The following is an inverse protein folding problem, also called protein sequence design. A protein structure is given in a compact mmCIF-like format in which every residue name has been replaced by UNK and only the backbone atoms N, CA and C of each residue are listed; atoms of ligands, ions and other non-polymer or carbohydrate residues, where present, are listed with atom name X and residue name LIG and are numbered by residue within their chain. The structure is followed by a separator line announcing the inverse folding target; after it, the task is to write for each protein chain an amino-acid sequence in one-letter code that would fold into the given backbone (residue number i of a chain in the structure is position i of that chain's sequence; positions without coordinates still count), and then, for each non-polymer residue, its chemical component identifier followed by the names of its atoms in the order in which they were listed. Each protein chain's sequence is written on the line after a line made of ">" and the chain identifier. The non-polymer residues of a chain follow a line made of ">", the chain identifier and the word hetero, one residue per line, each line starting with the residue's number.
data_IF_374089886287
#
_entry.id   IF_374089886287
#
_cell.length_a   1.000
_cell.length_b   1.000
_cell.length_c   1.000
_cell.angle_alpha   90.00
_cell.angle_beta   90.00
_cell.angle_gamma   90.00
#
_symmetry.space_group_name_H-M   'P 1'
#
loop_
_entity.id
_entity.type
_entity.pdbx_description
1 polymer ?
#
# COMPACT_ATOMS: atom_id res chain seq x y z
N UNK A 1 -11.82 -24.53 -24.84
CA UNK A 1 -12.40 -23.25 -24.77
C UNK A 1 -12.15 -23.31 -23.50
N UNK A 2 -11.02 -22.21 -22.48
CA UNK A 2 -11.02 -22.06 -21.12
C UNK A 2 -11.83 -20.96 -21.14
N UNK A 3 -13.16 -20.57 -21.44
CA UNK A 3 -13.30 -19.43 -21.13
C UNK A 3 -13.18 -18.77 -19.27
N UNK A 4 -12.68 -18.00 -19.20
CA UNK A 4 -13.02 -17.23 -17.99
C UNK A 4 -13.88 -17.54 -17.59
N UNK A 5 -13.86 -18.25 -16.46
CA UNK A 5 -15.27 -18.46 -15.38
C UNK A 5 -15.61 -17.46 -14.30
N UNK A 6 -14.33 -16.28 -14.41
CA UNK A 6 -14.22 -15.32 -13.43
C UNK A 6 -14.21 -13.65 -14.32
N UNK A 7 -14.70 -12.52 -13.83
CA UNK A 7 -14.76 -11.61 -14.15
C UNK A 7 -13.71 -10.47 -13.44
N UNK A 8 -12.95 -9.84 -14.05
CA UNK A 8 -12.18 -8.80 -13.52
C UNK A 8 -13.55 -7.62 -13.23
N UNK A 9 -13.21 -7.20 -12.23
CA UNK A 9 -14.08 -5.93 -11.64
C UNK A 9 -13.42 -4.52 -11.81
N UNK A 10 -13.20 -3.78 -13.26
CA UNK A 10 -12.84 -2.75 -13.63
C UNK A 10 -12.49 -1.78 -13.10
N UNK A 11 -11.79 -0.92 -12.06
CA UNK A 11 -11.58 0.21 -11.40
C UNK A 11 -11.67 0.22 -9.89
N UNK A 12 -11.03 -1.02 -9.47
CA UNK A 12 -11.61 -1.31 -8.15
C UNK A 12 -10.41 -0.56 -7.18
N UNK A 13 -11.52 -0.13 -5.89
CA UNK A 13 -10.63 0.92 -5.27
C UNK A 13 -10.62 0.35 -3.73
N UNK A 14 -9.86 0.21 -3.38
CA UNK A 14 -9.93 -0.54 -2.03
C UNK A 14 -9.31 0.63 -0.67
N UNK A 15 -9.87 0.75 0.36
CA UNK A 15 -9.27 1.99 1.62
C UNK A 15 -9.89 1.31 2.45
N UNK A 16 -9.14 1.78 3.73
CA UNK A 16 -9.33 1.45 5.20
C UNK A 16 -10.31 2.69 5.92
N UNK A 17 -11.40 2.57 6.13
CA UNK A 17 -12.66 3.29 6.99
C UNK A 17 -12.42 3.66 8.09
N UNK A 18 -12.04 2.59 8.89
CA UNK A 18 -11.91 3.20 9.84
C UNK A 18 -10.89 2.98 11.06
N UNK A 19 -10.67 3.93 11.96
CA UNK A 19 -8.92 3.84 13.04
C UNK A 19 -9.57 2.13 13.63
N UNK A 20 -11.25 1.91 14.04
CA UNK A 20 -10.88 0.80 14.23
C UNK A 20 -10.45 -0.34 14.09
N UNK A 21 -9.68 -0.73 12.90
CA UNK A 21 -9.64 -1.72 12.59
C UNK A 21 -9.31 -2.15 11.53
N UNK A 22 -9.87 -3.48 10.28
CA UNK A 22 -9.65 -3.96 9.42
C UNK A 22 -10.60 -3.94 8.49
N UNK A 23 -11.65 -2.78 8.80
CA UNK A 23 -12.68 -2.75 7.81
C UNK A 23 -12.18 -1.91 6.84
N UNK A 24 -12.16 -2.63 5.29
CA UNK A 24 -12.08 -2.24 4.26
C UNK A 24 -13.81 -1.54 3.68
N UNK A 25 -13.83 -0.20 2.50
CA UNK A 25 -14.74 -0.17 1.54
C UNK A 25 -13.97 -0.55 0.78
N UNK A 26 -14.75 -1.75 -0.33
CA UNK A 26 -14.12 -2.03 -1.62
C UNK A 26 -15.30 -1.31 -2.83
N UNK A 27 -15.19 -0.51 -3.68
CA UNK A 27 -15.77 0.43 -4.58
C UNK A 27 -15.19 -0.38 -5.79
N UNK A 28 -16.34 -0.77 -7.16
CA UNK A 28 -15.90 -0.97 -8.15
C UNK A 28 -16.71 -0.30 -9.36
N UNK A 29 -16.06 -0.59 -10.51
CA UNK A 29 -17.09 -0.28 -11.20
C UNK A 29 -17.57 -1.66 -12.32
N UNK A 30 -18.57 -2.41 -13.16
CA UNK A 30 -18.70 -3.24 -13.72
C UNK A 30 -19.94 -2.58 -14.65
N UNK A 31 -19.95 -3.07 -15.68
CA UNK A 31 -20.44 -2.85 -17.28
C UNK A 31 -22.06 -3.55 -17.13
N UNK A 32 -22.87 -3.01 -17.01
CA UNK A 32 -24.46 -3.47 -17.12
C UNK A 32 -24.59 -4.67 -17.95
N UNK A 33 -23.66 -5.07 -18.80
CA UNK A 33 -23.68 -6.01 -19.75
C UNK A 33 -23.27 -7.23 -18.81
N UNK A 34 -22.21 -6.71 -17.97
CA UNK A 34 -21.28 -8.02 -17.26
C UNK A 34 -22.15 -8.49 -16.15
N UNK A 35 -22.72 -7.30 -15.71
CA UNK A 35 -23.19 -7.45 -14.14
C UNK A 35 -24.17 -8.46 -13.82
N UNK A 36 -25.02 -9.18 -14.55
CA UNK A 36 -25.79 -9.71 -15.41
C UNK A 36 -25.05 -11.53 -15.02
N UNK A 37 -23.71 -11.54 -15.64
CA UNK A 37 -22.92 -12.86 -14.81
C UNK A 37 -22.53 -12.82 -14.18
N UNK A 38 -22.47 -11.91 -12.94
CA UNK A 38 -22.12 -12.44 -11.74
C UNK A 38 -22.85 -12.22 -10.38
N UNK A 39 -22.73 -13.47 -10.02
CA UNK A 39 -23.83 -13.70 -8.83
C UNK A 39 -22.93 -13.66 -7.14
N UNK A 40 -21.62 -14.09 -7.59
CA UNK A 40 -21.05 -13.48 -6.23
C UNK A 40 -19.66 -12.78 -6.41
N UNK A 41 -18.98 -12.30 -5.81
CA UNK A 41 -18.35 -11.68 -5.44
C UNK A 41 -17.16 -12.37 -4.34
N UNK A 42 -15.84 -11.78 -4.73
CA UNK A 42 -14.93 -13.08 -4.00
C UNK A 42 -13.80 -12.06 -3.39
N UNK A 43 -13.70 -12.21 -2.65
CA UNK A 43 -12.28 -11.08 -1.97
C UNK A 43 -11.11 -12.36 -1.50
N UNK A 44 -9.99 -11.79 -1.63
CA UNK A 44 -8.82 -13.09 -0.97
C UNK A 44 -7.63 -12.38 -1.12
N UNK A 45 -7.55 -12.01 0.37
CA UNK A 45 -6.20 -11.58 0.89
C UNK A 45 -4.82 -12.23 0.78
N UNK A 46 -4.36 -12.03 0.04
CA UNK A 46 -3.01 -12.35 0.33
C UNK A 46 -2.31 -13.14 1.14
N UNK A 47 -1.81 -13.76 1.62
CA UNK A 47 -1.47 -14.65 2.85
C UNK A 47 -2.38 -15.56 3.43
N UNK A 48 -3.79 -15.08 3.16
CA UNK A 48 -4.66 -15.83 3.82
C UNK A 48 -5.30 -17.28 2.80
N UNK A 49 -5.75 -17.86 4.11
CA UNK A 49 -6.26 -19.31 3.23
C UNK A 49 -6.90 -19.95 2.43
N UNK A 50 -8.59 -18.67 2.94
CA UNK A 50 -9.35 -18.82 1.88
C UNK A 50 -10.16 -17.44 1.64
N UNK A 51 -10.68 -17.54 0.31
CA UNK A 51 -11.32 -15.83 0.02
C UNK A 51 -12.49 -16.47 0.59
N UNK A 52 -12.94 -14.66 0.83
CA UNK A 52 -14.52 -14.85 1.54
C UNK A 52 -14.91 -14.12 0.15
N UNK A 53 -16.42 -15.14 0.32
CA UNK A 53 -17.39 -14.85 -0.60
C UNK A 53 -19.03 -14.31 -0.27
N UNK A 54 -19.09 -12.93 -1.41
CA UNK A 54 -20.11 -12.04 -0.78
C UNK A 54 -21.60 -12.58 -1.95
N UNK A 55 -22.61 -12.95 -2.09
CA UNK A 55 -23.40 -12.61 -2.68
C UNK A 55 -24.15 -11.49 -3.20
N UNK A 56 -23.72 -11.57 -4.66
CA UNK A 56 -23.55 -9.91 -5.48
C UNK A 56 -25.06 -8.96 -5.17
N UNK A 57 -25.85 -9.76 -4.97
CA UNK A 57 -27.53 -9.30 -4.83
C UNK A 57 -27.12 -8.09 -3.33
N UNK A 58 -26.01 -8.62 -2.40
CA UNK A 58 -26.19 -7.73 -1.21
C UNK A 58 -24.72 -6.54 -1.66
N UNK A 59 -24.87 -6.92 -2.39
CA UNK A 59 -24.00 -5.29 -2.46
C UNK A 59 -24.03 -3.96 -3.47
N UNK A 60 -24.18 -3.16 -2.36
CA UNK A 60 -25.21 -2.45 -2.52
C UNK A 60 -24.86 -1.00 -3.67
N UNK A 61 -24.66 -0.67 -4.67
CA UNK A 61 -24.02 0.33 -5.23
C UNK A 61 -22.84 0.49 -5.70
N UNK A 62 -22.06 -1.61 -6.29
CA UNK A 62 -21.48 -1.52 -6.79
C UNK A 62 -19.80 -1.47 -5.43
N UNK A 63 -20.20 -1.75 -4.32
CA UNK A 63 -19.52 -1.45 -2.91
C UNK A 63 -19.93 -2.29 -1.94
N UNK A 64 -18.62 -2.71 -0.92
CA UNK A 64 -19.01 -3.75 -0.10
C UNK A 64 -17.90 -2.97 1.10
N UNK A 65 -18.85 -3.65 2.44
CA UNK A 65 -17.70 -3.62 3.75
C UNK A 65 -17.11 -5.05 3.97
N UNK A 66 -16.01 -5.18 4.07
CA UNK A 66 -15.60 -6.30 4.46
C UNK A 66 -14.26 -6.22 5.77
N UNK A 67 -14.69 -6.85 6.57
CA UNK A 67 -13.42 -7.15 7.62
C UNK A 67 -12.93 -8.40 7.81
N UNK A 68 -11.19 -8.24 7.78
CA UNK A 68 -10.13 -9.37 7.91
C UNK A 68 -10.20 -9.42 9.11
N UNK A 69 -10.26 -10.28 10.00
CA UNK A 69 -9.78 -11.00 11.34
C UNK A 69 -7.83 -11.01 11.47
N UNK A 70 -7.53 -11.30 10.16
CA UNK A 70 -5.81 -11.68 9.83
C UNK A 70 -5.56 -10.64 9.62
N UNK A 71 -5.72 -9.51 9.38
CA UNK A 71 -5.27 -7.69 9.13
C UNK A 71 -5.51 -7.75 10.98
N UNK A 72 -4.84 -7.84 11.69
CA UNK A 72 -4.52 -6.90 12.76
C UNK A 72 -3.33 -5.73 12.13
N UNK A 73 -4.41 -5.56 11.21
CA UNK A 73 -3.65 -4.22 10.32
C UNK A 73 -2.62 -3.41 11.77
N UNK A 74 -1.74 -3.81 11.63
CA UNK A 74 -0.85 -3.91 12.83
C UNK A 74 -1.30 -2.25 13.04
N UNK A 75 -2.31 -2.50 14.12
CA UNK A 75 -1.99 -1.13 15.24
C UNK A 75 -0.60 -0.30 15.52
N UNK A 76 0.33 -1.33 15.23
CA UNK A 76 2.16 -0.82 15.32
C UNK A 76 2.64 -0.85 13.47
N UNK A 77 1.75 -0.82 12.74
CA UNK A 77 2.81 -1.15 11.57
C UNK A 77 1.81 -0.67 10.12
N UNK A 78 2.53 0.31 9.60
CA UNK A 78 2.08 0.75 8.49
C UNK A 78 2.47 -0.26 7.03
N UNK A 79 1.72 -0.93 6.26
CA UNK A 79 2.28 -1.93 4.99
C UNK A 79 0.70 -1.58 4.15
N UNK A 80 1.35 -1.66 2.72
CA UNK A 80 0.17 -2.11 1.72
C UNK A 80 -0.28 -3.97 2.30
N UNK A 81 -1.48 -3.71 1.95
CA UNK A 81 -2.37 -4.96 2.09
C UNK A 81 -2.80 -5.28 0.89
N UNK A 82 -2.45 -6.58 -0.02
CA UNK A 82 -2.97 -6.81 -1.36
C UNK A 82 -4.11 -7.66 -1.36
N UNK A 83 -5.46 -7.56 -2.23
CA UNK A 83 -6.06 -8.29 -2.46
C UNK A 83 -6.62 -8.15 -4.03
N UNK A 84 -7.16 -9.77 -3.52
CA UNK A 84 -7.83 -10.11 -5.26
C UNK A 84 -8.69 -9.91 -5.17
N UNK A 85 -9.96 -9.30 -6.41
CA UNK A 85 -11.13 -9.18 -6.31
C UNK A 85 -11.45 -9.49 -7.52
N UNK A 86 -12.66 -10.74 -7.56
CA UNK A 86 -13.17 -10.99 -8.37
C UNK A 86 -14.70 -11.02 -8.92
N UNK A 87 -15.86 -11.44 -9.87
CA UNK A 87 -16.70 -11.66 -9.90
C UNK A 87 -17.23 -13.15 -10.46
N UNK A 88 -18.27 -13.89 -10.17
CA UNK A 88 -18.64 -15.09 -10.60
C UNK A 88 -20.16 -15.42 -10.63
N UNK A 89 -19.97 -16.55 -11.55
CA UNK A 89 -21.65 -16.80 -11.42
C UNK A 89 -21.62 -18.20 -10.43
N UNK A 90 -20.74 -18.48 -10.43
CA UNK A 90 -20.79 -20.38 -9.48
C UNK A 90 -19.98 -19.21 -7.77
N UNK A 91 -21.10 -19.75 -7.15
CA UNK A 91 -20.71 -20.19 -5.47
C UNK A 91 -19.40 -21.45 -4.86
N UNK A 92 -19.15 -21.85 -5.86
CA UNK A 92 -17.40 -22.43 -5.33
C UNK A 92 -16.54 -22.12 -5.52
N UNK A 93 -15.91 -21.93 -4.60
CA UNK A 93 -14.21 -21.33 -4.45
C UNK A 93 -13.43 -21.88 -5.64
N UNK A 94 -12.72 -20.82 -6.68
CA UNK A 94 -11.71 -20.83 -7.28
C UNK A 94 -10.78 -22.52 -6.53
N UNK A 95 -10.47 -23.34 -7.70
CA UNK A 95 -9.41 -23.91 -7.59
C UNK A 95 -7.98 -22.81 -7.00
N UNK A 96 -7.03 -23.35 -6.87
CA UNK A 96 -6.04 -22.86 -6.29
C UNK A 96 -4.55 -22.51 -7.38
N UNK A 97 -4.83 -22.98 -8.55
CA UNK A 97 -4.29 -22.64 -9.51
C UNK A 97 -5.02 -21.49 -10.47
N UNK A 98 -5.97 -21.55 -10.29
CA UNK A 98 -7.12 -20.56 -10.56
C UNK A 98 -6.80 -18.66 -9.87
N UNK A 99 -6.44 -18.97 -8.86
CA UNK A 99 -6.41 -18.11 -7.99
C UNK A 99 -5.07 -17.05 -8.17
N UNK A 100 -3.85 -18.64 -8.24
CA UNK A 100 -2.21 -17.73 -9.05
C UNK A 100 -2.35 -17.34 -10.27
N UNK A 101 -3.21 -17.93 -10.93
CA UNK A 101 -3.47 -17.37 -12.31
C UNK A 101 -3.97 -16.16 -12.17
N UNK A 102 -4.84 -15.27 -11.01
CA UNK A 102 -5.46 -14.05 -11.68
C UNK A 102 -4.43 -13.17 -10.42
N UNK A 103 -3.73 -14.10 -9.81
CA UNK A 103 -2.53 -13.52 -9.19
C UNK A 103 -1.51 -12.58 -9.84
N UNK A 104 -1.55 -12.79 -11.09
CA UNK A 104 -0.71 -12.76 -12.13
C UNK A 104 -0.99 -11.41 -13.44
N UNK A 105 -2.49 -11.12 -12.80
CA UNK A 105 -3.03 -10.05 -13.51
C UNK A 105 -3.59 -8.86 -13.03
N UNK A 106 -2.80 -7.85 -12.85
CA UNK A 106 -3.10 -6.69 -12.70
C UNK A 106 -4.50 -5.69 -12.12
N UNK A 107 -5.56 -6.80 -13.41
CA UNK A 107 -7.08 -6.40 -13.57
C UNK A 107 -8.04 -6.71 -12.28
N UNK A 108 -7.08 -8.18 -11.75
CA UNK A 108 -7.82 -8.68 -10.44
C UNK A 108 -7.16 -7.82 -9.20
N UNK A 109 -6.54 -7.14 -9.17
CA UNK A 109 -5.29 -6.81 -8.15
C UNK A 109 -6.10 -5.44 -7.66
N UNK A 110 -6.21 -5.12 -5.89
CA UNK A 110 -6.70 -4.24 -5.38
C UNK A 110 -5.19 -3.89 -4.09
N UNK A 111 -4.68 -2.84 -3.99
CA UNK A 111 -3.63 -3.01 -2.99
C UNK A 111 -4.35 -1.75 -2.32
N UNK A 112 -4.33 -2.03 -1.27
CA UNK A 112 -4.50 -0.45 0.03
C UNK A 112 -3.79 -0.01 0.80
N UNK A 113 -2.64 1.13 1.33
CA UNK A 113 -1.75 1.44 2.46
C UNK A 113 -2.99 1.36 3.43
N UNK A 114 -2.51 0.40 4.33
CA UNK A 114 -3.43 0.20 5.64
C UNK A 114 -2.19 0.73 6.68
N UNK A 115 -3.10 1.26 8.30
CA UNK A 115 -2.47 1.77 9.36
C UNK A 115 -2.01 3.02 8.50
N UNK A 116 -1.72 4.07 9.84
CA UNK A 116 -1.23 5.35 9.51
C UNK A 116 0.34 5.53 10.48
N UNK A 117 0.99 6.73 10.35
CA UNK A 117 2.54 6.86 11.20
C UNK A 117 2.53 8.24 11.08
N UNK A 118 3.24 8.74 11.69
CA UNK A 118 3.69 9.86 12.02
C UNK A 118 5.37 9.64 11.67
N UNK A 119 6.70 10.64 11.00
CA UNK A 119 7.75 10.34 10.61
C UNK A 119 8.06 11.54 11.14
N UNK A 120 8.89 11.73 12.06
CA UNK A 120 10.45 13.26 11.75
C UNK A 120 11.79 12.69 10.98
N UNK A 121 11.94 13.25 10.30
CA UNK A 121 13.43 13.33 9.93
C UNK A 121 14.05 14.68 9.58
N UNK A 122 15.36 13.74 9.81
CA UNK A 122 16.51 15.05 9.72
C UNK A 122 17.75 14.24 8.73
N UNK A 123 18.87 15.44 8.35
CA UNK A 123 19.96 14.91 7.36
C UNK A 123 20.85 15.06 8.93
N UNK A 124 22.26 13.92 9.38
CA UNK A 124 23.18 14.35 9.86
C UNK A 124 24.23 14.53 9.25
N UNK A 125 24.75 15.72 8.44
CA UNK A 125 25.52 15.85 7.40
C UNK A 125 27.16 15.80 7.98
N UNK A 126 27.91 15.12 7.93
CA UNK A 126 29.41 15.21 8.28
C UNK A 126 29.91 15.40 7.21
N UNK A 127 31.53 15.38 7.37
CA UNK A 127 32.21 16.06 6.41
C UNK A 127 32.90 14.96 5.19
N UNK A 128 32.71 13.08 5.85
CA UNK A 128 32.73 12.36 4.97
C UNK A 128 31.74 11.71 4.72
N UNK A 129 30.67 11.67 5.33
CA UNK A 129 29.74 11.13 5.47
C UNK A 129 28.26 11.75 5.61
N UNK A 130 27.03 11.15 5.21
CA UNK A 130 25.86 11.56 5.60
C UNK A 130 24.74 10.55 6.27
N UNK A 131 23.99 10.86 7.03
CA UNK A 131 23.50 10.10 7.87
C UNK A 131 22.13 10.42 7.95
N UNK A 132 21.13 9.34 7.38
CA UNK A 132 19.80 9.70 7.59
C UNK A 132 19.15 9.53 8.83
N UNK A 133 18.24 10.08 9.36
CA UNK A 133 17.79 10.30 11.20
C UNK A 133 16.44 9.70 11.02
N UNK A 134 15.77 8.83 11.00
CA UNK A 134 14.26 8.55 11.03
C UNK A 134 13.39 8.48 12.55
N UNK A 135 12.58 9.21 12.90
CA UNK A 135 12.20 8.60 13.77
C UNK A 135 10.42 8.73 13.91
N UNK A 136 10.26 7.34 14.26
CA UNK A 136 8.49 6.66 13.80
C UNK A 136 7.87 5.95 15.04
N UNK A 137 6.75 6.82 14.71
CA UNK A 137 5.73 6.23 15.58
C UNK A 137 5.18 4.45 15.74
N UNK A 138 5.82 4.05 14.49
CA UNK A 138 5.46 2.85 14.24
C UNK A 138 6.10 2.25 13.08
N UNK A 139 6.18 0.59 13.05
CA UNK A 139 6.65 0.30 11.96
C UNK A 139 6.27 1.01 10.70
N UNK A 140 7.24 0.77 9.55
CA UNK A 140 6.77 1.26 8.07
C UNK A 140 7.39 0.40 7.36
N UNK A 141 6.22 -0.64 6.51
CA UNK A 141 7.12 -1.13 5.45
C UNK A 141 8.00 -0.93 4.39
N UNK A 142 9.23 -1.57 4.04
CA UNK A 142 10.27 -1.01 3.04
C UNK A 142 9.77 -0.52 1.93
N UNK A 143 8.57 -0.54 1.18
CA UNK A 143 8.65 -0.22 0.01
C UNK A 143 7.48 0.99 0.12
N UNK A 144 7.02 1.88 1.20
CA UNK A 144 6.22 2.63 1.54
C UNK A 144 7.14 4.17 1.69
N UNK A 145 8.77 4.14 1.49
CA UNK A 145 9.28 5.56 1.57
C UNK A 145 10.15 5.71 0.65
N UNK A 146 10.74 6.53 0.28
CA UNK A 146 11.86 7.05 -0.49
C UNK A 146 12.41 8.08 -0.96
N UNK A 147 13.58 8.51 -1.17
CA UNK A 147 13.82 9.74 -1.56
C UNK A 147 13.88 10.16 -2.65
N UNK A 148 13.83 11.11 -2.98
CA UNK A 148 13.94 11.86 -4.20
C UNK A 148 14.61 13.65 -4.16
N UNK A 149 15.28 13.82 -5.03
CA UNK A 149 15.67 15.26 -6.13
C UNK A 149 14.18 15.85 -5.38
N UNK A 150 14.03 17.23 -5.33
CA UNK A 150 12.77 18.19 -5.91
C UNK A 150 12.82 18.67 -7.29
N UNK A 151 11.66 18.82 -7.42
CA UNK A 151 11.42 19.20 -9.04
C UNK A 151 12.04 20.25 -9.52
N UNK A 152 12.87 20.23 -10.73
CA UNK A 152 13.48 21.45 -10.81
C UNK A 152 14.78 20.78 -11.11
N UNK A 153 15.49 20.04 -10.40
CA UNK A 153 17.15 19.84 -10.72
C UNK A 153 17.47 18.74 -11.57
N UNK A 154 17.54 18.87 -12.84
CA UNK A 154 18.14 18.17 -13.91
C UNK A 154 16.62 16.75 -14.55
N UNK A 155 15.09 17.29 -14.12
CA UNK A 155 14.49 17.12 -15.32
C UNK A 155 14.15 15.11 -15.22
N UNK A 156 14.65 14.48 -13.84
CA UNK A 156 14.73 12.79 -13.72
C UNK A 156 14.62 12.67 -12.49
N UNK A 157 13.67 12.76 -11.85
CA UNK A 157 13.58 12.15 -9.78
C UNK A 157 14.51 10.87 -10.12
N UNK A 158 15.35 11.07 -9.47
CA UNK A 158 16.12 10.09 -8.99
C UNK A 158 15.74 9.39 -8.12
N UNK A 159 14.99 8.36 -7.54
CA UNK A 159 14.39 7.97 -6.47
C UNK A 159 15.50 6.67 -6.12
N UNK A 160 15.45 7.13 -4.72
CA UNK A 160 16.81 6.19 -3.73
C UNK A 160 15.52 5.41 -2.63
N UNK A 161 15.27 4.34 -2.32
CA UNK A 161 14.93 3.44 -1.63
C UNK A 161 16.02 3.44 -0.37
N UNK A 162 14.87 3.17 0.84
CA UNK A 162 15.40 3.42 1.81
C UNK A 162 16.10 2.02 2.42
N UNK A 163 17.01 1.54 2.74
CA UNK A 163 17.20 0.29 3.11
C UNK A 163 17.13 -0.41 4.50
N UNK A 164 15.83 -1.41 4.06
CA UNK A 164 14.51 -1.84 4.95
C UNK A 164 13.45 -1.50 5.42
N UNK A 165 12.89 -2.05 6.62
CA UNK A 165 12.20 -1.64 7.23
C UNK A 165 12.69 -0.28 8.08
N UNK A 166 11.24 0.72 8.23
CA UNK A 166 11.61 1.53 9.83
C UNK A 166 10.91 1.27 10.70
N UNK A 167 11.41 0.27 11.68
CA UNK A 167 10.81 0.49 12.91
C UNK A 167 10.68 1.63 13.92
N UNK A 168 9.71 0.83 14.48
CA UNK A 168 9.37 2.06 15.90
C UNK A 168 10.39 2.93 16.28
N UNK A 169 10.44 3.98 16.48
CA UNK A 169 11.25 4.94 17.10
C UNK A 169 12.30 5.28 16.51
N UNK A 170 13.40 5.63 16.91
CA UNK A 170 14.76 6.06 16.01
C UNK A 170 15.71 4.86 15.53
N UNK A 171 15.27 5.31 14.15
CA UNK A 171 16.58 4.68 12.92
C UNK A 171 17.44 5.57 12.41
N UNK A 172 18.53 4.77 12.29
CA UNK A 172 19.66 5.35 11.92
C UNK A 172 20.38 4.93 10.14
N UNK A 173 20.28 5.04 9.27
CA UNK A 173 20.70 4.80 8.33
C UNK A 173 22.03 5.77 7.77
N UNK A 174 23.83 4.78 7.95
CA UNK A 174 25.00 5.59 7.79
C UNK A 174 25.43 5.57 6.40
N UNK A 175 26.32 6.67 5.88
CA UNK A 175 27.02 6.18 4.54
C UNK A 175 25.98 6.33 3.15
N UNK A 176 25.19 7.50 3.56
CA UNK A 176 24.08 7.19 2.30
C UNK A 176 24.72 8.37 1.63
N UNK A 177 25.18 7.88 -0.02
CA UNK A 177 25.94 8.95 -1.33
C UNK A 177 25.00 9.55 -1.21
N UNK A 178 25.21 10.94 -1.93
CA UNK A 178 24.55 11.88 -2.24
C UNK A 178 24.97 12.24 -3.37
N UNK A 179 24.87 11.95 -4.74
CA UNK A 179 25.44 12.56 -6.04
C UNK A 179 25.47 14.01 -6.30
N UNK A 180 26.76 14.40 -6.12
CA UNK A 180 27.42 16.28 -6.31
C UNK A 180 26.00 16.92 -6.76
N UNK A 181 24.93 17.43 -5.65
CA UNK A 181 24.10 18.21 -6.10
C UNK A 181 24.15 19.37 -5.49
N UNK A 182 23.71 20.55 -5.53
CA UNK A 182 23.51 21.36 -4.50
C UNK A 182 22.30 21.51 -3.66
N UNK A 183 21.11 20.29 -3.62
CA UNK A 183 20.09 19.97 -3.54
C UNK A 183 20.54 18.85 -2.40
N UNK A 184 19.59 18.76 -0.94
CA UNK A 184 19.61 17.83 -0.31
C UNK A 184 18.04 16.97 -0.84
N UNK A 185 18.39 15.61 -0.88
CA UNK A 185 16.72 14.98 -0.93
C UNK A 185 15.90 15.18 -0.13
N UNK A 186 14.68 14.94 -0.65
CA UNK A 186 13.42 15.14 0.51
C UNK A 186 12.94 13.99 0.58
N UNK A 187 12.15 13.30 2.09
CA UNK A 187 11.71 12.26 2.02
C UNK A 187 10.00 12.37 1.17
N UNK A 188 9.85 11.50 0.79
CA UNK A 188 8.36 11.32 0.58
C UNK A 188 7.63 9.43 0.84
N UNK A 189 6.50 9.66 0.48
CA UNK A 189 5.81 8.53 0.55
C UNK A 189 4.72 7.95 -0.41
N UNK A 190 4.73 6.67 -0.08
CA UNK A 190 3.64 6.06 -1.12
C UNK A 190 2.48 5.55 -0.73
N UNK A 191 2.19 6.62 0.09
CA UNK A 191 0.40 6.21 0.92
C UNK A 191 0.11 7.20 1.96
N UNK A 192 -1.03 7.13 1.77
CA UNK A 192 -1.82 8.84 2.12
C UNK A 192 -1.83 8.99 3.57
N UNK A 193 -1.53 7.84 4.62
CA UNK A 193 -1.72 8.15 5.79
C UNK A 193 -0.52 8.11 6.59
N UNK A 194 0.60 8.58 5.70
CA UNK A 194 1.73 8.55 6.50
C UNK A 194 2.27 10.47 6.54
N UNK A 195 2.28 10.72 7.67
CA UNK A 195 2.30 11.78 8.20
C UNK A 195 3.81 12.60 8.10
N UNK A 196 4.75 13.00 7.29
CA UNK A 196 5.99 13.23 6.85
C UNK A 196 6.11 14.53 7.91
N UNK A 197 7.54 15.22 8.43
CA UNK A 197 7.63 16.04 9.32
C UNK A 197 9.33 16.34 8.99
N UNK A 198 9.61 17.45 8.29
CA UNK A 198 11.62 17.96 8.19
C UNK A 198 11.58 18.04 9.38
N UNK A 199 12.59 17.74 10.38
CA UNK A 199 12.97 18.47 11.32
C UNK A 199 13.89 19.72 11.29
N UNK A 200 13.61 21.19 11.10
CA UNK A 200 15.01 21.93 11.14
C UNK A 200 15.78 21.91 11.50
N UNK A 201 16.99 21.95 10.59
CA UNK A 201 18.34 21.63 11.83
C UNK A 201 18.24 23.03 12.59
N UNK A 202 18.46 22.59 14.14
CA UNK A 202 19.13 23.13 14.60
C UNK A 202 20.48 23.50 14.87
N UNK A 203 20.88 24.89 14.14
CA UNK A 203 22.00 25.19 14.22
C UNK A 203 22.84 25.57 15.55
N UNK A 204 23.62 24.96 16.29
CA UNK A 204 24.55 25.15 17.78
C UNK A 204 25.14 26.19 17.25
N UNK A 205 24.21 26.92 17.16
CA UNK A 205 25.34 28.92 17.01
C UNK A 205 24.21 29.67 17.93
N UNK A 206 24.30 29.71 19.15
CA UNK A 206 24.20 30.82 19.69
C UNK A 206 24.56 30.68 21.52
#
# INVERSE_FOLDING_TARGET
>A
MTGDNYLSLDDIHGRQLTPYGTDFLFTWNLPQEKEAAVNYLWIYQENEAMPQMFPYSGCIGHQIHVSFNTVAVALNEVRKVRFLIFGSAAGAAPPQNEISGMAGKSEYICEVCCGNAKIEWHWELKKDSNSLIIDSNKNIAEDLLFFAYPYGVNQIPTEFEIPGEIHQGKNRYDNIFFPETNYEPELFVRGENIQVIKKKKRWPFN
#
